data_IF_419418008942
#
_entry.id   IF_419418008942
#
_cell.length_a   1.000
_cell.length_b   1.000
_cell.length_c   1.000
_cell.angle_alpha   90.00
_cell.angle_beta   90.00
_cell.angle_gamma   90.00
#
_symmetry.space_group_name_H-M   'P 1'
#
loop_
_entity.id
_entity.type
_entity.pdbx_description
1 polymer ?
#
# COMPACT_ATOMS: atom_id res chain seq x y z
N UNK A 1 18.06 10.77 -23.01
CA UNK A 1 17.33 10.62 -23.50
C UNK A 1 16.14 9.17 -23.97
N UNK A 2 14.67 9.68 -23.34
CA UNK A 2 13.43 9.12 -22.97
C UNK A 2 12.98 8.39 -24.23
N UNK A 3 13.24 9.82 -25.51
CA UNK A 3 12.08 10.03 -26.79
C UNK A 3 12.26 8.87 -27.30
N UNK A 4 12.90 7.45 -27.46
CA UNK A 4 13.00 6.50 -28.43
C UNK A 4 12.54 5.50 -27.78
N UNK A 5 11.83 5.66 -26.58
CA UNK A 5 11.38 4.98 -25.92
C UNK A 5 9.79 4.30 -26.03
N UNK A 6 9.98 2.58 -26.48
CA UNK A 6 7.91 2.57 -27.29
C UNK A 6 7.37 2.74 -26.00
N UNK A 7 7.51 2.66 -24.68
CA UNK A 7 6.50 2.83 -23.78
C UNK A 7 5.72 4.34 -23.17
N UNK A 8 7.54 5.48 -23.50
CA UNK A 8 7.61 6.40 -23.05
C UNK A 8 5.96 7.81 -24.10
N UNK A 9 5.44 8.26 -22.89
CA UNK A 9 4.16 9.28 -23.32
C UNK A 9 4.54 10.67 -22.72
N UNK A 10 4.14 11.89 -22.84
CA UNK A 10 3.82 13.20 -22.44
C UNK A 10 3.38 13.03 -21.43
N UNK A 11 2.36 12.30 -20.68
CA UNK A 11 1.80 11.90 -19.75
C UNK A 11 2.32 11.66 -18.69
N UNK A 12 3.98 10.56 -18.79
CA UNK A 12 4.55 9.86 -17.84
C UNK A 12 5.55 10.88 -17.63
N UNK A 13 6.15 11.91 -18.34
CA UNK A 13 6.96 13.00 -18.36
C UNK A 13 6.90 13.56 -17.58
N UNK A 14 5.36 14.31 -17.43
CA UNK A 14 4.52 15.53 -16.53
C UNK A 14 4.25 14.64 -15.38
N UNK A 15 3.77 13.28 -15.04
CA UNK A 15 3.85 12.71 -14.05
C UNK A 15 5.35 12.71 -13.17
N UNK A 16 6.79 12.21 -14.18
CA UNK A 16 7.29 12.29 -12.96
C UNK A 16 8.42 13.59 -13.12
N UNK A 17 8.07 14.31 -14.16
CA UNK A 17 9.21 16.47 -13.57
C UNK A 17 7.92 16.41 -11.96
N UNK A 18 6.44 16.15 -12.31
CA UNK A 18 5.80 15.96 -11.00
C UNK A 18 6.78 15.92 -10.00
N UNK A 19 6.87 14.72 -9.80
CA UNK A 19 6.91 13.86 -8.68
C UNK A 19 8.79 14.22 -8.12
N UNK A 20 9.47 14.76 -9.50
CA UNK A 20 10.63 15.44 -9.22
C UNK A 20 10.51 16.24 -8.53
N UNK A 21 9.65 17.34 -8.78
CA UNK A 21 9.53 18.93 -8.45
C UNK A 21 8.90 18.71 -6.86
N UNK A 22 8.27 17.78 -6.55
CA UNK A 22 7.67 17.37 -5.02
C UNK A 22 8.92 17.01 -4.45
N UNK A 23 9.92 16.16 -4.60
CA UNK A 23 10.88 15.86 -3.83
C UNK A 23 12.13 16.74 -3.90
N UNK A 24 12.31 17.37 -4.79
CA UNK A 24 13.21 19.33 -4.47
C UNK A 24 12.57 20.09 -3.24
N UNK A 25 11.34 20.04 -3.85
CA UNK A 25 10.73 20.74 -2.34
C UNK A 25 10.56 20.50 -1.05
N UNK A 26 10.72 19.10 -0.98
CA UNK A 26 11.07 18.26 0.43
C UNK A 26 12.29 18.47 0.49
N UNK A 27 13.25 18.31 -0.24
CA UNK A 27 14.63 18.31 -0.11
C UNK A 27 15.40 20.21 0.38
N UNK A 28 14.44 20.76 -0.32
CA UNK A 28 14.46 22.70 -0.05
C UNK A 28 14.20 22.78 1.09
N UNK A 29 13.22 22.20 1.56
CA UNK A 29 12.58 22.69 2.74
C UNK A 29 13.44 21.89 4.51
N UNK A 30 13.90 20.64 3.90
CA UNK A 30 14.72 20.28 5.00
C UNK A 30 15.92 20.90 5.16
N UNK A 31 16.61 21.25 3.88
CA UNK A 31 17.64 22.27 4.06
C UNK A 31 17.77 23.53 4.72
N UNK A 32 15.97 24.03 5.08
CA UNK A 32 16.25 25.17 5.97
C UNK A 32 16.22 24.90 7.46
N UNK A 33 16.28 23.61 7.72
CA UNK A 33 16.27 23.22 9.21
C UNK A 33 18.00 22.56 9.50
N UNK A 34 18.23 21.77 8.58
CA UNK A 34 18.98 20.59 8.56
C UNK A 34 20.08 21.56 7.71
N UNK A 35 21.53 21.35 8.49
CA UNK A 35 22.66 21.52 7.24
C UNK A 35 23.35 20.85 6.15
N UNK A 36 22.53 18.93 6.85
CA UNK A 36 23.23 18.08 6.09
C UNK A 36 21.90 17.07 5.87
N UNK A 37 20.83 17.26 4.76
CA UNK A 37 19.99 16.04 5.01
C UNK A 37 20.00 15.50 3.80
N UNK A 38 20.01 14.00 3.93
CA UNK A 38 20.25 12.44 3.58
C UNK A 38 19.31 12.87 2.54
N UNK A 39 19.18 12.32 1.24
CA UNK A 39 18.17 12.02 0.45
C UNK A 39 18.93 10.66 -0.10
N UNK A 40 18.12 9.66 -0.69
CA UNK A 40 18.36 8.32 -0.92
C UNK A 40 17.34 7.88 -2.00
N UNK A 41 17.54 7.28 -3.40
CA UNK A 41 16.43 7.22 -3.94
C UNK A 41 16.84 5.35 -4.31
N UNK A 42 15.71 4.99 -4.72
CA UNK A 42 15.63 3.61 -5.03
C UNK A 42 16.26 2.72 -3.79
N UNK A 43 16.16 3.02 -2.53
CA UNK A 43 16.88 2.48 -1.44
C UNK A 43 16.65 0.97 -0.97
N UNK A 44 17.51 -0.04 -1.07
CA UNK A 44 16.56 -1.30 -0.73
C UNK A 44 16.78 -1.44 0.71
N UNK A 45 15.78 -1.53 1.28
CA UNK A 45 15.49 -1.57 3.12
C UNK A 45 15.18 -2.71 3.35
N UNK A 46 15.70 -3.70 4.41
CA UNK A 46 15.65 -5.00 4.64
C UNK A 46 14.71 -4.59 6.18
N UNK A 47 13.62 -5.44 6.43
CA UNK A 47 12.83 -5.65 7.36
C UNK A 47 12.66 -6.87 8.05
N UNK A 48 13.22 -8.11 7.74
CA UNK A 48 13.63 -9.22 7.91
C UNK A 48 13.64 -9.33 9.37
N UNK A 49 13.94 -8.44 10.63
CA UNK A 49 13.63 -8.29 11.87
C UNK A 49 12.33 -9.00 12.06
N UNK A 50 11.23 -8.31 11.62
CA UNK A 50 9.83 -8.59 11.85
C UNK A 50 9.26 -9.13 10.89
N UNK A 51 9.63 -9.42 9.60
CA UNK A 51 8.94 -10.34 8.21
C UNK A 51 10.32 -11.37 8.12
N UNK A 52 10.40 -12.12 8.06
CA UNK A 52 10.85 -13.41 7.52
C UNK A 52 11.30 -13.27 5.81
N UNK A 53 12.48 -13.20 5.63
CA UNK A 53 13.20 -12.75 4.84
C UNK A 53 12.41 -11.40 3.83
N UNK A 54 12.17 -10.68 5.01
CA UNK A 54 11.17 -9.19 3.98
C UNK A 54 12.30 -8.55 3.66
N UNK A 55 11.91 -7.96 2.88
CA UNK A 55 13.11 -6.34 2.05
C UNK A 55 11.96 -6.11 1.06
N UNK A 56 12.18 -4.51 0.76
CA UNK A 56 11.77 -3.86 -0.22
C UNK A 56 13.01 -2.91 -0.86
N UNK A 57 12.53 -2.50 -2.14
CA UNK A 57 12.87 -1.01 -2.66
C UNK A 57 12.15 0.25 -1.85
N UNK A 58 12.49 1.49 -1.53
CA UNK A 58 11.62 2.58 -1.04
C UNK A 58 12.09 3.72 -1.88
N UNK A 59 11.41 4.07 -2.77
CA UNK A 59 11.54 4.97 -3.35
C UNK A 59 12.31 6.18 -3.91
N UNK A 60 11.69 7.18 -2.78
CA UNK A 60 12.61 8.10 -1.96
C UNK A 60 12.54 8.00 -0.63
N UNK A 61 13.95 8.30 0.20
CA UNK A 61 14.04 8.48 1.93
C UNK A 61 14.75 10.10 1.57
N UNK A 62 14.25 11.10 2.83
CA UNK A 62 14.86 11.79 3.07
C UNK A 62 14.96 12.02 4.86
N UNK A 63 15.72 12.20 4.99
CA UNK A 63 16.16 11.99 6.30
C UNK A 63 17.14 13.53 6.59
N UNK A 64 16.13 14.26 7.90
CA UNK A 64 16.74 15.65 8.18
C UNK A 64 15.96 15.81 9.89
N UNK A 65 16.99 16.55 10.33
CA UNK A 65 16.38 16.71 11.74
C UNK A 65 15.48 15.84 12.88
N UNK A 66 15.80 14.77 12.64
CA UNK A 66 15.09 13.81 13.31
C UNK A 66 13.28 13.88 12.93
N UNK A 67 13.46 13.30 11.34
CA UNK A 67 12.22 13.13 10.53
C UNK A 67 12.96 12.38 9.45
N UNK A 68 12.25 11.48 9.75
CA UNK A 68 12.32 10.54 7.96
C UNK A 68 11.11 10.32 7.55
N UNK A 69 11.38 11.08 6.11
CA UNK A 69 10.29 11.18 5.32
C UNK A 69 10.04 10.07 4.10
N UNK A 70 9.47 9.27 3.59
CA UNK A 70 9.70 7.77 2.58
C UNK A 70 8.42 8.29 1.70
N UNK A 71 8.73 8.70 0.67
CA UNK A 71 7.88 8.91 -0.22
C UNK A 71 8.00 7.90 -1.54
N UNK A 72 6.48 7.88 -1.62
CA UNK A 72 6.53 6.13 -3.05
C UNK A 72 5.60 7.33 -3.98
N UNK A 73 6.02 6.34 -5.04
CA UNK A 73 5.33 6.70 -6.39
C UNK A 73 4.31 5.94 -6.74
N UNK A 74 3.07 5.72 -6.93
CA UNK A 74 2.13 5.17 -7.22
C UNK A 74 1.95 5.89 -8.98
N UNK A 75 2.10 5.23 -10.16
CA UNK A 75 1.87 5.76 -11.43
C UNK A 75 0.47 5.16 -12.11
N UNK A 76 -0.08 4.08 -11.19
CA UNK A 76 -1.80 3.93 -11.56
C UNK A 76 -2.73 4.37 -11.23
N UNK A 77 -3.37 4.42 -12.82
CA UNK A 77 -5.14 5.11 -12.86
C UNK A 77 -6.00 3.90 -12.09
N UNK A 78 -5.41 2.69 -11.24
CA UNK A 78 -7.03 2.16 -11.17
C UNK A 78 -7.58 2.55 -9.55
N UNK A 79 -7.00 2.04 -9.01
CA UNK A 79 -6.96 2.51 -7.45
C UNK A 79 -6.59 3.24 -6.87
N UNK A 80 -6.95 4.28 -5.88
CA UNK A 80 -6.26 5.17 -5.47
C UNK A 80 -6.01 4.43 -3.77
N UNK A 81 -4.60 4.96 -3.65
CA UNK A 81 -3.94 4.22 -2.56
C UNK A 81 -3.97 5.16 -1.43
N UNK A 82 -4.55 4.78 0.03
CA UNK A 82 -4.58 5.37 1.29
C UNK A 82 -3.06 5.32 1.34
N UNK A 83 -2.44 6.45 2.14
CA UNK A 83 -1.37 6.46 3.08
C UNK A 83 -1.58 6.44 4.31
N UNK A 84 -2.86 5.89 4.94
CA UNK A 84 -3.00 5.86 6.46
C UNK A 84 -2.86 4.74 7.15
N UNK A 85 -1.90 4.26 7.85
CA UNK A 85 -1.40 3.37 8.17
C UNK A 85 -1.27 1.86 7.05
N UNK A 86 -0.50 2.52 6.16
CA UNK A 86 -0.34 1.78 4.58
C UNK A 86 0.81 1.01 5.04
N UNK A 87 0.73 0.03 4.93
CA UNK A 87 1.66 -1.58 5.50
C UNK A 87 3.08 -1.29 4.74
N UNK A 88 3.07 -1.16 3.52
CA UNK A 88 4.18 -0.78 2.87
C UNK A 88 4.89 -0.09 3.00
N UNK A 89 4.44 1.72 3.05
CA UNK A 89 4.84 2.72 4.09
C UNK A 89 5.60 2.48 4.62
N UNK A 90 4.81 1.66 6.17
CA UNK A 90 5.35 1.19 7.29
C UNK A 90 6.57 0.51 7.06
N UNK A 91 6.35 -0.62 6.60
CA UNK A 91 7.99 -1.64 6.16
C UNK A 91 8.78 -1.03 6.20
N UNK A 92 8.78 -0.04 5.09
CA UNK A 92 9.48 0.68 4.27
C UNK A 92 10.72 1.53 5.36
N UNK A 93 9.20 2.22 6.19
CA UNK A 93 10.20 2.89 7.29
C UNK A 93 11.00 2.25 8.25
N UNK A 94 10.25 0.84 8.09
CA UNK A 94 10.86 -0.19 9.40
C UNK A 94 12.48 -0.27 8.91
N UNK A 95 12.24 -0.77 7.59
CA UNK A 95 13.83 -1.22 7.11
C UNK A 95 14.63 0.20 7.16
N UNK A 96 14.14 1.13 6.81
CA UNK A 96 15.12 2.43 6.65
C UNK A 96 15.61 2.60 7.96
N UNK A 97 14.48 2.64 9.47
CA UNK A 97 14.97 2.87 10.54
C UNK A 97 16.61 1.41 11.05
N UNK A 98 16.33 0.11 10.42
CA UNK A 98 17.49 -0.43 10.69
C UNK A 98 19.07 -0.21 10.37
N UNK A 99 18.81 0.83 9.02
CA UNK A 99 19.96 1.18 8.26
C UNK A 99 20.09 2.57 8.84
N UNK A 100 19.20 3.34 9.00
CA UNK A 100 19.92 4.82 9.37
C UNK A 100 19.67 5.30 10.94
N UNK A 101 18.72 4.42 11.84
CA UNK A 101 18.24 5.49 13.50
C UNK A 101 20.17 5.08 13.98
N UNK A 102 20.62 4.31 14.36
CA UNK A 102 21.86 4.70 14.73
C UNK A 102 23.02 5.87 14.46
N UNK A 103 22.50 6.45 13.17
CA UNK A 103 23.16 7.66 12.46
C UNK A 103 22.87 8.40 12.80
N UNK A 104 21.23 8.62 12.65
CA UNK A 104 20.67 9.54 12.74
C UNK A 104 19.88 9.38 13.77
N UNK A 105 19.31 10.55 14.82
CA UNK A 105 18.17 10.60 15.67
C UNK A 105 16.69 10.68 15.39
N UNK A 106 16.53 9.68 14.79
CA UNK A 106 15.20 9.75 13.93
C UNK A 106 14.17 9.72 15.35
N UNK A 107 12.96 10.70 15.16
CA UNK A 107 11.86 10.37 16.13
C UNK A 107 10.48 9.98 15.40
N UNK A 108 10.27 11.20 14.50
CA UNK A 108 9.45 11.16 13.50
C UNK A 108 9.98 10.02 12.31
N UNK A 109 8.52 10.12 11.85
CA UNK A 109 8.42 9.01 10.21
C UNK A 109 6.81 9.73 9.76
N UNK A 110 7.07 10.51 8.51
CA UNK A 110 6.26 10.78 7.56
C UNK A 110 6.38 10.19 6.31
N UNK A 111 5.09 9.49 5.65
CA UNK A 111 4.68 8.33 4.86
C UNK A 111 4.51 9.54 4.02
N UNK A 112 4.78 9.50 2.53
CA UNK A 112 4.12 10.17 1.34
C UNK A 112 3.74 9.15 0.44
N UNK A 113 1.95 9.41 -0.24
CA UNK A 113 2.06 8.61 -1.37
C UNK A 113 1.82 9.52 -2.39
N UNK A 114 2.50 9.86 -3.64
CA UNK A 114 2.76 10.69 -4.67
C UNK A 114 2.19 9.89 -5.94
N UNK A 115 0.65 10.25 -6.03
CA UNK A 115 -0.16 8.88 -7.26
C UNK A 115 -0.64 10.82 -8.30
N UNK A 116 -0.28 10.88 -9.02
CA UNK A 116 -0.63 12.40 -9.82
C UNK A 116 -1.94 11.68 -10.63
N UNK A 117 -1.51 10.71 -11.38
CA UNK A 117 -2.44 10.27 -12.77
C UNK A 117 -4.36 9.84 -11.42
N UNK A 118 -4.15 10.14 -10.57
CA UNK A 118 -5.72 10.13 -9.16
C UNK A 118 -5.53 11.56 -8.68
N UNK A 119 -4.70 12.65 -8.74
CA UNK A 119 -4.56 14.11 -7.75
C UNK A 119 -4.52 14.10 -6.88
N UNK A 120 -3.76 12.32 -6.30
CA UNK A 120 -3.83 12.13 -4.85
C UNK A 120 -1.93 12.56 -4.35
N UNK A 121 -1.95 13.04 -3.60
CA UNK A 121 -0.27 13.53 -2.81
C UNK A 121 -0.55 13.85 -1.31
N UNK A 122 -0.75 12.22 -0.51
CA UNK A 122 -1.36 12.14 0.83
C UNK A 122 -0.10 11.88 1.96
N UNK A 123 -0.07 12.49 2.90
CA UNK A 123 0.58 12.35 3.39
C UNK A 123 0.30 11.65 5.30
N UNK A 124 1.07 10.78 5.61
CA UNK A 124 0.59 10.37 6.83
C UNK A 124 2.03 10.48 8.16
N UNK A 125 2.00 10.57 9.11
CA UNK A 125 2.89 10.90 10.68
C UNK A 125 2.27 10.02 11.37
N UNK A 126 3.30 9.05 12.33
CA UNK A 126 3.76 9.09 13.27
C UNK A 126 4.71 8.97 13.66
N UNK A 127 4.88 8.45 15.35
CA UNK A 127 6.01 8.50 16.01
C UNK A 127 7.34 7.31 15.84
N UNK A 128 7.90 7.50 15.66
CA UNK A 128 8.92 6.05 15.74
C UNK A 128 8.37 4.79 16.50
N UNK A 129 8.33 5.44 18.07
CA UNK A 129 7.62 4.38 19.08
C UNK A 129 6.33 3.42 18.39
N UNK A 130 5.46 4.56 17.70
CA UNK A 130 4.19 4.20 17.09
C UNK A 130 4.44 3.11 16.29
N UNK A 131 5.42 3.02 15.36
CA UNK A 131 6.24 2.57 14.69
C UNK A 131 6.61 1.23 14.79
N UNK A 132 7.52 1.21 15.73
CA UNK A 132 8.34 0.25 16.33
C UNK A 132 6.85 -0.86 17.38
N UNK A 133 5.97 -0.40 17.87
CA UNK A 133 5.32 -0.86 18.84
C UNK A 133 4.05 -1.44 18.11
N UNK A 134 3.79 -0.95 16.34
CA UNK A 134 3.10 -2.02 15.62
C UNK A 134 3.66 -3.08 15.14
N UNK A 135 5.09 -2.60 14.77
CA UNK A 135 5.35 -4.02 14.45
C UNK A 135 5.65 -4.91 15.62
N UNK A 136 5.75 -4.88 16.46
CA UNK A 136 6.01 -5.91 17.65
C UNK A 136 4.32 -5.85 18.18
N UNK A 137 3.74 -5.56 18.19
CA UNK A 137 2.21 -6.16 18.54
C UNK A 137 1.27 -6.79 17.29
N UNK A 138 1.28 -6.02 16.33
CA UNK A 138 0.73 -6.61 15.14
C UNK A 138 1.21 -7.29 13.82
N UNK A 139 2.43 -6.65 13.56
CA UNK A 139 2.92 -7.24 12.02
C UNK A 139 3.80 -8.07 12.48
N UNK A 140 4.53 -8.57 13.51
CA UNK A 140 5.58 -9.91 13.73
C UNK A 140 4.63 -10.78 13.93
N UNK A 141 3.20 -10.84 14.35
CA UNK A 141 2.61 -11.97 14.71
C UNK A 141 2.02 -12.40 13.68
N UNK A 142 1.24 -11.49 12.53
CA UNK A 142 0.78 -11.51 11.51
C UNK A 142 1.57 -12.62 10.41
N UNK A 143 2.95 -11.76 10.37
CA UNK A 143 3.84 -12.19 9.27
C UNK A 143 4.63 -13.69 9.42
N UNK A 144 4.44 -14.26 10.80
CA UNK A 144 4.72 -15.28 10.92
C UNK A 144 3.61 -16.12 10.73
N UNK A 145 2.43 -15.84 11.00
CA UNK A 145 0.88 -16.94 10.76
C UNK A 145 1.35 -16.98 9.09
N UNK A 146 1.33 -15.71 8.22
CA UNK A 146 1.52 -16.18 6.98
C UNK A 146 2.34 -16.96 6.62
N UNK A 147 3.83 -16.58 7.16
CA UNK A 147 4.94 -17.22 6.71
C UNK A 147 5.20 -18.99 7.02
N UNK A 148 4.52 -19.41 7.95
CA UNK A 148 3.75 -20.63 8.13
C UNK A 148 2.73 -21.51 7.42
N UNK A 149 1.87 -20.70 6.87
CA UNK A 149 0.64 -20.75 6.11
C UNK A 149 -0.48 -21.15 6.62
N UNK A 150 -0.40 -20.19 8.22
CA UNK A 150 -1.36 -20.52 9.33
C UNK A 150 -2.15 -19.20 9.19
N UNK A 151 -2.71 -19.66 10.05
CA UNK A 151 -4.22 -18.33 10.04
C UNK A 151 -5.46 -18.53 9.29
N UNK A 152 -6.84 -17.56 9.15
CA UNK A 152 -7.66 -17.45 8.54
C UNK A 152 -7.43 -16.53 7.40
N UNK A 153 -8.61 -17.17 6.32
CA UNK A 153 -8.61 -16.50 4.85
C UNK A 153 -9.89 -15.49 5.19
N UNK A 154 -9.89 -14.29 5.14
CA UNK A 154 -10.69 -13.34 5.13
C UNK A 154 -10.71 -12.73 3.46
N UNK A 155 -12.21 -12.72 2.79
CA UNK A 155 -12.23 -12.30 1.80
C UNK A 155 -12.74 -10.71 2.16
N UNK A 156 -12.00 -9.74 0.81
CA UNK A 156 -11.95 -8.28 0.89
C UNK A 156 -11.45 -7.79 -0.35
N UNK A 157 -11.28 -6.90 -0.72
CA UNK A 157 -11.14 -6.23 -1.68
C UNK A 157 -9.30 -6.09 -2.16
N UNK A 158 -8.63 -6.59 -1.61
CA UNK A 158 -7.27 -7.38 -1.65
C UNK A 158 -7.18 -8.63 -2.51
N UNK A 159 -8.15 -9.15 -2.77
CA UNK A 159 -8.54 -10.30 -3.34
C UNK A 159 -8.59 -10.33 -4.62
N UNK A 160 -8.58 -9.18 -5.35
CA UNK A 160 -8.96 -8.93 -6.64
C UNK A 160 -7.03 -9.38 -7.24
N UNK A 161 -5.93 -8.44 -6.25
CA UNK A 161 -4.74 -9.40 -6.23
C UNK A 161 -3.92 -10.68 -5.88
N UNK A 162 -5.23 -11.24 -5.70
CA UNK A 162 -4.72 -12.34 -4.83
C UNK A 162 -4.47 -13.56 -6.20
N UNK A 163 -3.01 -14.18 -5.95
CA UNK A 163 -2.78 -15.37 -7.00
C UNK A 163 -3.98 -16.37 -6.88
N UNK A 164 -4.69 -16.79 -5.77
CA UNK A 164 -5.60 -17.82 -5.52
C UNK A 164 -6.41 -17.58 -5.55
N UNK A 165 -7.01 -16.20 -6.19
CA UNK A 165 -8.47 -15.53 -6.03
C UNK A 165 -9.63 -16.63 -6.54
N UNK A 166 -8.91 -17.34 -7.74
CA UNK A 166 -10.26 -18.36 -8.57
C UNK A 166 -10.35 -19.53 -7.60
N UNK A 167 -9.56 -19.82 -6.62
CA UNK A 167 -9.29 -20.96 -5.96
C UNK A 167 -9.77 -20.69 -5.03
N UNK A 168 -9.77 -19.68 -3.96
CA UNK A 168 -10.06 -19.44 -2.88
C UNK A 168 -11.42 -20.16 -2.40
N UNK A 169 -11.67 -21.12 -1.27
CA UNK A 169 -12.97 -21.47 -0.78
C UNK A 169 -14.00 -19.97 -0.26
N UNK A 170 -13.07 -19.11 0.42
CA UNK A 170 -13.39 -18.28 1.85
C UNK A 170 -14.17 -17.22 0.28
N UNK A 171 -13.54 -16.98 -0.49
CA UNK A 171 -14.12 -15.88 -1.62
C UNK A 171 -15.12 -16.34 -2.36
N UNK A 172 -15.21 -17.77 -2.40
CA UNK A 172 -16.17 -18.25 -3.35
C UNK A 172 -17.36 -18.31 -2.07
N UNK A 173 -17.28 -18.70 -0.97
CA UNK A 173 -18.36 -19.01 -0.15
C UNK A 173 -19.02 -17.16 0.29
N UNK A 174 -18.29 -16.41 0.39
CA UNK A 174 -18.40 -14.96 0.55
C UNK A 174 -19.44 -14.27 -0.81
N UNK A 175 -19.01 -14.77 -2.25
CA UNK A 175 -20.12 -14.35 -3.26
C UNK A 175 -21.02 -15.19 -3.41
N UNK A 176 -21.04 -16.75 -3.12
CA UNK A 176 -22.36 -17.36 -3.13
C UNK A 176 -23.32 -16.93 -1.88
N UNK A 177 -23.27 -16.48 -1.19
CA UNK A 177 -24.04 -15.97 0.19
C UNK A 177 -24.98 -15.39 -0.29
N UNK A 178 -25.17 -14.87 -2.16
CA UNK A 178 -26.06 -14.09 -2.70
C UNK A 178 -26.77 -14.89 -3.27
N UNK A 179 -26.86 -16.44 -3.10
CA UNK A 179 -27.84 -17.65 -3.23
C UNK A 179 -28.87 -17.55 -2.29
N UNK A 180 -28.71 -17.21 -0.78
CA UNK A 180 -29.96 -16.70 -0.21
C UNK A 180 -30.98 -16.63 -0.26
N UNK A 181 -31.10 -15.47 -1.26
CA UNK A 181 -32.35 -15.05 -1.67
C UNK A 181 -32.75 -15.68 -2.76
N UNK A 182 -32.51 -16.75 -3.07
CA UNK A 182 -33.37 -17.65 -4.45
C UNK A 182 -34.40 -18.52 -3.08
N UNK A 183 -34.35 -18.83 -1.98
CA UNK A 183 -35.03 -19.90 -0.74
C UNK A 183 -35.68 -18.55 -0.33
N UNK A 184 -36.04 -17.25 -0.20
CA UNK A 184 -36.85 -16.55 0.62
C UNK A 184 -37.96 -16.16 0.10
N UNK A 185 -38.98 -16.18 0.62
CA UNK A 185 -40.45 -15.67 0.55
C UNK A 185 -40.75 -14.27 1.14
N UNK A 186 -41.04 -13.35 0.54
CA UNK A 186 -42.02 -13.90 -0.90
C UNK A 186 -41.21 -13.97 -2.32
N UNK A 187 -41.87 -14.07 -3.43
CA UNK A 187 -41.05 -15.04 -4.55
C UNK A 187 -40.59 -13.57 -5.24
N UNK A 188 -40.61 -12.00 -5.42
CA UNK A 188 -40.27 -11.19 -5.62
C UNK A 188 -39.20 -10.73 -4.16
N UNK A 189 -37.97 -10.04 -4.63
CA UNK A 189 -37.12 -9.14 -4.11
C UNK A 189 -37.75 -8.23 -3.45
N UNK A 190 -37.73 -7.85 -2.69
CA UNK A 190 -37.81 -6.08 -1.64
C UNK A 190 -36.71 -5.03 -1.90
N UNK A 191 -36.93 -4.08 -1.60
CA UNK A 191 -35.70 -3.02 -2.31
C UNK A 191 -34.52 -3.19 -1.49
N UNK A 192 -34.72 -3.36 -0.03
CA UNK A 192 -33.19 -3.49 0.83
C UNK A 192 -32.56 -4.94 0.48
N UNK A 193 -33.01 -5.96 -0.45
CA UNK A 193 -32.76 -6.84 -0.82
C UNK A 193 -31.72 -7.09 -2.26
N UNK A 194 -32.39 -5.98 -2.96
CA UNK A 194 -31.85 -5.57 -4.17
C UNK A 194 -30.94 -4.76 -3.73
N UNK A 195 -30.73 -3.82 -2.88
CA UNK A 195 -29.63 -3.14 -2.74
C UNK A 195 -28.50 -3.69 -1.89
N UNK A 196 -28.67 -4.77 -1.56
CA UNK A 196 -27.77 -5.78 -1.09
C UNK A 196 -26.87 -6.52 -1.83
N UNK A 197 -27.72 -6.86 -2.73
CA UNK A 197 -27.32 -8.04 -3.82
C UNK A 197 -26.49 -6.56 -5.17
N UNK A 198 -26.87 -5.16 -5.30
CA UNK A 198 -26.52 -4.17 -6.03
C UNK A 198 -24.29 -3.81 -5.68
N UNK A 199 -24.49 -4.11 -3.64
CA UNK A 199 -23.34 -3.67 -3.25
C UNK A 199 -22.44 -4.87 -3.66
N UNK A 200 -22.92 -6.13 -3.74
CA UNK A 200 -22.12 -6.98 -4.03
C UNK A 200 -22.05 -7.95 -5.39
N UNK A 201 -22.60 -7.28 -6.26
CA UNK A 201 -22.79 -7.93 -7.52
C UNK A 201 -21.53 -7.78 -8.41
N UNK A 202 -20.80 -6.56 -8.43
CA UNK A 202 -19.45 -6.45 -8.86
C UNK A 202 -18.51 -7.50 -9.02
N UNK A 203 -18.34 -7.57 -7.17
CA UNK A 203 -17.65 -8.57 -6.39
C UNK A 203 -17.69 -9.89 -7.07
N UNK A 204 -18.88 -10.56 -7.16
CA UNK A 204 -19.38 -11.85 -7.88
C UNK A 204 -18.84 -12.14 -9.30
N UNK A 205 -19.22 -11.08 -10.06
CA UNK A 205 -19.09 -11.09 -11.76
C UNK A 205 -17.53 -10.67 -11.79
N UNK A 206 -16.71 -10.36 -11.11
CA UNK A 206 -15.51 -10.41 -10.95
C UNK A 206 -14.71 -11.75 -10.75
N UNK A 207 -15.73 -12.48 -9.41
CA UNK A 207 -14.30 -13.41 -8.86
C UNK A 207 -15.28 -14.86 -10.40
N UNK A 208 -16.75 -14.51 -10.82
CA UNK A 208 -17.31 -15.72 -11.80
C UNK A 208 -15.96 -15.14 -13.16
N UNK A 209 -15.63 -14.22 -13.14
CA UNK A 209 -14.58 -14.10 -14.43
C UNK A 209 -13.40 -14.80 -14.13
N UNK A 210 -12.72 -14.42 -12.87
CA UNK A 210 -11.79 -14.84 -12.39
C UNK A 210 -11.62 -16.97 -12.18
N UNK A 211 -12.63 -17.41 -12.40
CA UNK A 211 -13.14 -18.87 -12.24
C UNK A 211 -13.02 -19.51 -13.74
N UNK A 212 -13.22 -18.66 -14.77
CA UNK A 212 -13.22 -18.97 -16.21
C UNK A 212 -12.14 -18.98 -16.69
N UNK A 213 -11.24 -18.25 -16.67
CA UNK A 213 -9.95 -17.75 -17.05
C UNK A 213 -8.58 -19.35 -16.57
#
# INVERSE_FOLDING_TARGET
PTENLTWFNEEMEDCATGYTAYIVELLESATQTCSDPVIMIEQRVNFSRWVQDGFGTADCIIIADGVMNIVDYKHGKGVEVSVVANPQMMLYALGALEIFDDIYDINEIRMTIFQPRKSNVSVYEMTKDDLLKWAETDLTHKAKLAYEGLGDFHCGEWCQFCKAKAECRERAAANLKLARYEFQTPALLDEEEISDILGKIDALTAWATDVKE
#
